data_IF_770719437273
#
_entry.id   IF_770719437273
#
_cell.length_a   1.000
_cell.length_b   1.000
_cell.length_c   1.000
_cell.angle_alpha   90.00
_cell.angle_beta   90.00
_cell.angle_gamma   90.00
#
_symmetry.space_group_name_H-M   'P 1'
#
loop_
_entity.id
_entity.type
_entity.pdbx_description
1 polymer ?
#
# COMPACT_ATOMS: atom_id res chain seq x y z
N UNK A 1 6.61 10.20 24.38
CA UNK A 1 6.45 9.49 25.36
C UNK A 1 4.35 9.35 25.68
N UNK A 2 3.91 8.51 25.41
CA UNK A 2 2.38 8.65 25.68
C UNK A 2 1.82 8.56 26.83
N UNK A 3 1.47 9.37 27.69
CA UNK A 3 0.77 9.37 28.93
C UNK A 3 -0.48 9.08 29.09
N UNK A 4 -0.58 8.18 30.04
CA UNK A 4 -2.22 7.89 30.61
C UNK A 4 -3.24 9.13 30.61
N UNK A 5 -3.06 10.05 30.78
CA UNK A 5 -3.73 11.36 31.33
C UNK A 5 -3.99 11.53 29.40
N UNK A 6 -3.74 11.93 28.22
CA UNK A 6 -3.53 12.30 27.08
C UNK A 6 -4.28 10.80 26.45
N UNK A 7 -4.32 9.59 27.00
CA UNK A 7 -4.78 8.46 26.41
C UNK A 7 -6.30 9.01 26.57
N UNK A 8 -6.90 8.86 28.12
CA UNK A 8 -7.93 9.19 28.73
C UNK A 8 -8.76 10.32 27.93
N UNK A 9 -7.89 11.37 27.57
CA UNK A 9 -8.63 12.59 27.08
C UNK A 9 -9.02 11.88 25.86
N UNK A 10 -7.93 11.49 24.70
CA UNK A 10 -8.50 11.11 23.40
C UNK A 10 -9.58 10.48 23.57
N UNK A 11 -9.98 9.24 24.81
CA UNK A 11 -10.95 8.75 24.72
C UNK A 11 -12.49 9.63 24.76
N UNK A 12 -11.78 10.55 25.90
CA UNK A 12 -13.44 11.65 25.57
C UNK A 12 -13.95 12.32 24.63
N UNK A 13 -12.84 13.00 23.72
CA UNK A 13 -12.48 13.67 22.59
C UNK A 13 -13.68 12.94 21.66
N UNK A 14 -13.33 11.40 21.52
CA UNK A 14 -13.53 10.47 20.83
C UNK A 14 -15.53 10.04 20.76
N UNK A 15 -15.93 10.20 21.89
CA UNK A 15 -16.67 9.95 22.46
C UNK A 15 -18.11 11.17 22.36
N UNK A 16 -17.23 11.99 22.92
CA UNK A 16 -18.33 13.63 22.41
C UNK A 16 -18.13 14.31 21.21
N UNK A 17 -17.03 14.04 20.53
CA UNK A 17 -17.33 14.87 19.37
C UNK A 17 -17.46 14.00 17.87
N UNK A 18 -17.84 12.32 17.94
CA UNK A 18 -18.30 11.49 17.09
C UNK A 18 -17.31 11.55 15.74
N UNK A 19 -16.07 11.67 16.24
CA UNK A 19 -14.93 11.55 15.19
C UNK A 19 -15.16 10.42 14.12
N UNK A 20 -14.24 9.65 12.76
CA UNK A 20 -14.00 9.21 11.83
C UNK A 20 -12.79 9.25 11.61
N UNK A 21 -11.97 7.89 11.45
CA UNK A 21 -11.00 7.43 10.74
C UNK A 21 -10.75 7.49 9.46
N UNK A 22 -10.44 8.33 8.65
CA UNK A 22 -10.58 8.04 7.18
C UNK A 22 -9.91 7.22 6.60
N UNK A 23 -8.49 7.02 6.76
CA UNK A 23 -8.18 5.75 6.49
C UNK A 23 -6.55 5.40 7.36
N UNK A 24 -7.00 3.81 7.78
CA UNK A 24 -5.14 3.32 7.72
C UNK A 24 -4.68 2.95 6.32
N UNK A 25 -2.98 3.07 6.80
CA UNK A 25 -2.48 2.73 5.53
C UNK A 25 -1.18 2.13 6.05
N UNK A 26 -0.59 0.87 5.29
CA UNK A 26 0.51 0.35 5.63
C UNK A 26 1.36 0.54 4.97
N UNK A 27 2.46 0.83 5.33
CA UNK A 27 3.38 1.39 4.29
C UNK A 27 4.52 0.13 3.88
N UNK A 28 5.18 -0.43 3.14
CA UNK A 28 5.67 -2.04 2.63
C UNK A 28 6.82 -1.02 1.70
N UNK A 29 7.96 -1.67 2.18
CA UNK A 29 9.18 -1.51 1.82
C UNK A 29 9.38 -3.19 0.26
N UNK A 30 10.00 -2.43 -0.72
CA UNK A 30 9.68 -3.42 -1.48
C UNK A 30 11.43 -3.99 -2.50
N UNK A 31 12.04 -2.93 -1.81
CA UNK A 31 13.57 -3.55 -1.99
C UNK A 31 14.14 -4.84 -1.78
N UNK A 32 12.94 -5.57 -1.38
CA UNK A 32 14.31 -7.20 -0.85
C UNK A 32 13.18 -8.04 -1.61
N UNK A 33 12.38 -7.34 -2.62
CA UNK A 33 11.58 -8.13 -4.35
C UNK A 33 12.38 -8.24 -5.24
N UNK A 34 13.56 -6.72 -5.17
CA UNK A 34 14.14 -7.14 -6.91
C UNK A 34 14.75 -7.88 -7.01
N UNK A 35 14.50 -8.61 -8.37
CA UNK A 35 15.23 -10.05 -8.91
C UNK A 35 15.53 -9.22 -9.81
N UNK A 36 16.70 -9.89 -10.60
CA UNK A 36 16.52 -10.09 -12.19
C UNK A 36 15.69 -10.87 -13.08
N UNK A 37 14.33 -11.15 -12.68
CA UNK A 37 13.37 -12.30 -13.58
C UNK A 37 12.51 -11.00 -12.95
N UNK A 38 11.43 -10.67 -14.14
CA UNK A 38 10.37 -9.73 -13.69
C UNK A 38 9.30 -10.20 -13.10
N UNK A 39 8.62 -11.93 -13.66
CA UNK A 39 7.90 -12.65 -12.83
C UNK A 39 8.17 -12.88 -11.64
N UNK A 40 9.56 -13.00 -11.14
CA UNK A 40 10.06 -12.94 -9.72
C UNK A 40 9.69 -12.04 -8.63
N UNK A 41 10.14 -11.13 -9.23
CA UNK A 41 9.76 -10.00 -8.19
C UNK A 41 8.66 -9.57 -8.35
N UNK A 42 7.65 -9.72 -9.62
CA UNK A 42 6.01 -10.23 -9.52
C UNK A 42 5.31 -10.80 -8.47
N UNK A 43 5.80 -12.09 -8.41
CA UNK A 43 5.76 -12.75 -7.08
C UNK A 43 5.80 -12.48 -5.81
N UNK A 44 7.13 -11.91 -5.50
CA UNK A 44 7.87 -11.52 -4.39
C UNK A 44 7.07 -10.55 -3.99
N UNK A 45 6.98 -9.41 -4.71
CA UNK A 45 5.87 -8.57 -4.31
C UNK A 45 4.26 -8.89 -3.76
N UNK A 46 3.64 -9.88 -4.35
CA UNK A 46 2.40 -10.44 -4.23
C UNK A 46 2.73 -11.54 -2.77
N UNK A 47 3.48 -11.93 -2.54
CA UNK A 47 3.74 -12.90 -1.28
C UNK A 47 4.10 -11.64 -0.09
N UNK A 48 4.94 -10.82 -0.25
CA UNK A 48 5.43 -9.69 0.64
C UNK A 48 3.72 -9.08 1.11
N UNK A 49 3.51 -8.50 0.05
CA UNK A 49 2.06 -7.47 0.29
C UNK A 49 1.13 -8.57 1.26
N UNK A 50 0.67 -9.79 0.53
CA UNK A 50 0.06 -10.82 1.05
C UNK A 50 0.47 -11.17 2.81
N UNK A 51 1.59 -11.36 3.10
CA UNK A 51 2.05 -11.91 4.31
C UNK A 51 1.95 -10.18 5.32
N UNK A 52 2.25 -9.65 4.79
CA UNK A 52 2.62 -8.15 5.96
C UNK A 52 1.13 -7.93 6.15
N UNK A 53 0.32 -7.43 5.33
CA UNK A 53 -0.68 -6.49 5.20
C UNK A 53 -2.04 -7.56 5.06
N UNK A 54 -2.11 -8.73 5.42
CA UNK A 54 -3.06 -9.81 5.33
C UNK A 54 -3.86 -9.42 6.27
N UNK A 55 -3.09 -8.61 7.65
CA UNK A 55 -4.24 -8.51 9.20
C UNK A 55 -5.05 -7.37 8.93
N UNK A 56 -4.26 -6.57 7.60
CA UNK A 56 -4.86 -4.95 8.61
C UNK A 56 -6.62 -4.61 8.21
N UNK A 57 -7.15 -5.51 7.86
CA UNK A 57 -8.55 -5.56 7.43
C UNK A 57 -9.37 -6.12 8.73
N UNK A 58 -9.11 -7.20 9.37
CA UNK A 58 -9.27 -8.08 10.90
C UNK A 58 -8.81 -6.99 11.57
N UNK A 59 -7.21 -6.41 12.21
CA UNK A 59 -7.09 -5.58 12.77
C UNK A 59 -8.18 -4.40 12.68
N UNK A 60 -8.02 -3.79 11.71
CA UNK A 60 -9.08 -2.43 11.59
C UNK A 60 -10.54 -2.90 12.28
N UNK A 61 -11.30 -4.05 11.83
CA UNK A 61 -12.50 -4.38 12.37
C UNK A 61 -12.72 -4.21 13.51
N UNK A 62 -11.51 -4.89 14.34
CA UNK A 62 -11.25 -5.18 15.36
C UNK A 62 -11.32 -3.60 16.58
N UNK A 63 -10.49 -2.49 15.82
CA UNK A 63 -10.54 -1.15 16.23
C UNK A 63 -11.30 -0.61 16.55
N UNK A 64 -12.38 -0.63 15.08
CA UNK A 64 -13.01 -0.04 15.06
C UNK A 64 -14.78 -0.53 15.94
N UNK A 65 -14.92 -1.97 16.14
CA UNK A 65 -15.52 -2.63 17.20
C UNK A 65 -15.67 -1.97 18.46
N UNK A 66 -13.67 -2.22 18.98
CA UNK A 66 -13.66 -1.99 20.31
C UNK A 66 -13.79 -0.56 20.40
N UNK A 67 -13.53 0.56 19.75
CA UNK A 67 -13.96 1.70 20.38
C UNK A 67 -14.79 2.66 19.64
N UNK A 68 -16.20 1.93 18.93
CA UNK A 68 -17.28 2.30 18.35
C UNK A 68 -16.81 3.53 17.58
N UNK A 69 -15.53 3.35 16.62
CA UNK A 69 -15.21 4.42 15.91
C UNK A 69 -15.20 4.17 14.30
N UNK A 70 -15.75 4.45 13.33
CA UNK A 70 -15.91 3.95 11.75
C UNK A 70 -14.08 4.41 11.50
N UNK A 71 -13.58 3.31 11.13
CA UNK A 71 -12.29 3.10 10.26
C UNK A 71 -12.79 3.11 8.42
N UNK A 72 -12.81 4.41 7.75
CA UNK A 72 -13.35 4.25 6.52
C UNK A 72 -12.74 3.25 5.24
N UNK A 73 -11.56 3.59 5.31
CA UNK A 73 -10.53 2.95 4.52
C UNK A 73 -9.21 2.33 5.07
N UNK A 74 -8.88 1.24 4.69
CA UNK A 74 -7.58 0.01 4.74
C UNK A 74 -7.05 0.20 3.11
N UNK A 75 -5.59 1.03 3.50
CA UNK A 75 -4.79 0.81 2.42
C UNK A 75 -3.70 0.20 2.65
N UNK A 76 -2.53 -0.01 1.41
CA UNK A 76 -1.33 -0.04 1.17
C UNK A 76 -0.57 1.01 0.56
N UNK A 77 0.37 1.29 1.16
CA UNK A 77 1.57 1.74 0.26
C UNK A 77 2.84 1.29 -0.11
N UNK A 78 3.72 1.50 -0.94
CA UNK A 78 4.54 0.83 -1.55
C UNK A 78 5.40 1.71 -1.81
N UNK A 79 6.94 1.29 -1.94
CA UNK A 79 8.21 1.98 -2.85
C UNK A 79 7.15 2.10 -3.89
N UNK A 80 8.12 3.37 -4.68
CA UNK A 80 7.45 3.52 -6.36
C UNK A 80 8.15 2.43 -7.11
N UNK A 81 7.17 1.77 -7.93
CA UNK A 81 7.35 0.80 -8.64
C UNK A 81 8.31 1.24 -9.88
N UNK A 82 8.48 2.47 -10.38
CA UNK A 82 9.64 2.65 -11.00
C UNK A 82 10.76 2.25 -10.69
N UNK A 83 11.88 2.17 -9.27
CA UNK A 83 12.42 1.65 -8.41
C UNK A 83 12.64 0.27 -8.77
N UNK A 84 11.29 -0.60 -8.21
CA UNK A 84 11.33 -1.94 -8.12
C UNK A 84 11.27 -2.58 -9.11
N UNK A 85 11.18 -2.42 -10.76
CA UNK A 85 10.95 -2.40 -12.37
C UNK A 85 11.84 -2.18 -12.52
N UNK A 86 12.93 -1.84 -12.26
CA UNK A 86 14.50 -0.77 -13.21
C UNK A 86 14.79 -1.99 -13.14
N UNK A 87 15.31 -3.02 -12.49
CA UNK A 87 16.21 -4.20 -13.04
C UNK A 87 15.69 -4.87 -14.02
N UNK A 88 14.13 -4.89 -13.85
CA UNK A 88 13.32 -6.13 -15.25
C UNK A 88 12.78 -5.39 -16.23
N UNK A 89 12.39 -4.47 -16.02
CA UNK A 89 11.65 -3.73 -16.75
C UNK A 89 10.05 -4.16 -16.98
N UNK A 90 9.73 -5.30 -16.09
CA UNK A 90 8.01 -5.68 -16.36
C UNK A 90 7.57 -4.85 -14.98
N UNK A 91 6.94 -3.90 -15.73
CA UNK A 91 6.31 -2.86 -14.51
C UNK A 91 4.88 -3.22 -14.55
N UNK A 92 4.04 -4.23 -15.53
CA UNK A 92 2.70 -4.64 -16.12
C UNK A 92 3.01 -5.50 -15.18
N UNK A 93 3.69 -6.58 -14.59
CA UNK A 93 3.56 -7.71 -14.17
C UNK A 93 3.56 -7.42 -12.77
N UNK A 94 4.30 -6.35 -12.42
CA UNK A 94 4.35 -6.00 -10.89
C UNK A 94 2.66 -5.21 -10.43
N UNK A 95 2.47 -4.34 -11.33
CA UNK A 95 0.97 -3.71 -11.62
C UNK A 95 -0.35 -5.02 -10.90
N UNK A 96 0.11 -5.90 -11.97
CA UNK A 96 -1.17 -7.07 -12.03
C UNK A 96 -0.92 -8.00 -10.27
N UNK A 97 0.45 -7.82 -9.87
CA UNK A 97 0.52 -8.53 -8.46
C UNK A 97 0.10 -8.02 -7.54
N UNK A 98 0.35 -6.50 -7.66
CA UNK A 98 -0.13 -5.68 -6.43
C UNK A 98 -1.82 -5.49 -6.64
N UNK A 99 -2.54 -5.69 -7.25
CA UNK A 99 -3.93 -5.40 -8.01
C UNK A 99 -4.54 -7.09 -7.03
N UNK A 100 -3.85 -8.11 -7.80
CA UNK A 100 -3.89 -9.50 -6.75
C UNK A 100 -3.73 -9.43 -5.65
N UNK A 101 -3.18 -8.50 -4.95
CA UNK A 101 -2.37 -8.88 -3.47
C UNK A 101 -3.54 -7.71 -2.77
N UNK A 102 -4.27 -6.82 -3.14
CA UNK A 102 -4.89 -6.13 -2.53
C UNK A 102 -6.53 -6.42 -2.49
N UNK A 103 -6.73 -7.26 -3.73
CA UNK A 103 -7.77 -8.14 -3.87
C UNK A 103 -7.86 -9.17 -2.81
N UNK A 104 -7.19 -10.23 -2.75
CA UNK A 104 -7.05 -11.12 -1.80
C UNK A 104 -7.02 -10.61 -0.12
N UNK A 105 -6.83 -9.48 0.47
CA UNK A 105 -6.50 -8.90 1.44
C UNK A 105 -7.35 -8.30 1.95
N UNK A 106 -8.37 -7.79 0.82
CA UNK A 106 -9.13 -6.90 0.92
C UNK A 106 -9.58 -5.46 1.49
N UNK A 107 -8.53 -4.39 0.84
CA UNK A 107 -8.34 -3.19 0.89
C UNK A 107 -8.84 -2.89 -0.55
N UNK A 108 -9.03 -1.23 0.31
CA UNK A 108 -9.74 -0.37 -0.44
C UNK A 108 -9.05 0.53 -1.65
N UNK A 109 -7.29 0.37 -1.72
CA UNK A 109 -6.59 0.79 -2.47
C UNK A 109 -5.19 0.15 -2.23
N UNK A 110 -4.02 0.11 -3.06
CA UNK A 110 -3.30 0.05 -3.38
C UNK A 110 -2.24 1.10 -3.72
N UNK A 111 -1.85 1.85 -3.61
CA UNK A 111 -0.68 3.19 -3.77
C UNK A 111 0.62 2.50 -3.58
N UNK A 112 1.50 3.27 -4.82
CA UNK A 112 2.78 3.20 -5.09
C UNK A 112 3.66 2.76 -6.23
N UNK A 113 2.71 2.42 -7.27
CA UNK A 113 2.12 2.48 -8.85
C UNK A 113 2.71 4.17 -9.54
N UNK A 114 3.84 4.83 -8.66
CA UNK A 114 5.00 5.75 -8.75
C UNK A 114 6.09 6.00 -9.36
N UNK A 115 6.71 7.23 -9.40
CA UNK A 115 8.35 7.54 -10.03
C UNK A 115 9.01 8.59 -9.38
N UNK A 116 9.39 8.82 -9.43
CA UNK A 116 10.33 10.16 -9.08
C UNK A 116 10.92 10.60 -9.87
N UNK A 117 10.70 11.96 -10.69
CA UNK A 117 11.02 12.32 -12.31
C UNK A 117 11.33 13.82 -11.68
N UNK A 118 11.57 14.53 -10.58
CA UNK A 118 11.78 15.77 -10.58
C UNK A 118 13.58 16.14 -10.76
N UNK A 119 14.22 15.36 -11.09
CA UNK A 119 15.29 16.07 -12.17
C UNK A 119 15.63 15.51 -13.54
N UNK A 120 14.45 15.12 -13.90
CA UNK A 120 14.57 14.75 -15.06
C UNK A 120 14.22 12.77 -14.56
N UNK A 121 13.99 12.66 -16.37
CA UNK A 121 13.55 10.83 -16.23
C UNK A 121 14.77 10.24 -16.50
N UNK A 122 15.21 9.05 -15.87
CA UNK A 122 16.18 7.70 -16.73
C UNK A 122 15.59 7.13 -17.70
N UNK A 123 16.00 6.13 -18.51
CA UNK A 123 14.87 5.13 -19.29
C UNK A 123 14.34 4.22 -18.55
N UNK A 124 14.24 4.09 -17.36
CA UNK A 124 13.47 3.29 -16.24
C UNK A 124 12.43 4.00 -16.21
N UNK A 125 12.43 5.27 -15.67
CA UNK A 125 11.05 5.94 -15.19
C UNK A 125 10.70 5.76 -16.51
N UNK A 126 11.35 6.38 -17.86
CA UNK A 126 10.32 6.67 -19.43
C UNK A 126 9.56 5.78 -19.27
N UNK A 127 10.30 3.61 -19.13
CA UNK A 127 9.25 2.93 -19.49
C UNK A 127 8.51 2.54 -18.69
N UNK A 128 8.33 2.95 -16.85
CA UNK A 128 7.60 3.34 -15.96
C UNK A 128 6.14 3.82 -16.54
N UNK A 129 6.35 5.31 -17.19
CA UNK A 129 5.50 6.44 -17.12
C UNK A 129 5.05 5.47 -18.37
N UNK A 130 5.49 4.87 -19.62
CA UNK A 130 4.96 4.25 -20.57
C UNK A 130 3.79 3.49 -19.70
N UNK A 131 3.91 3.04 -18.96
CA UNK A 131 3.19 1.73 -18.89
C UNK A 131 1.97 1.92 -17.83
N UNK A 132 1.78 3.49 -17.60
CA UNK A 132 0.69 3.41 -16.27
C UNK A 132 -0.83 3.87 -16.84
N UNK A 133 -0.58 3.73 -18.39
CA UNK A 133 -2.32 3.67 -19.21
C UNK A 133 -2.47 2.27 -19.39
N UNK A 134 -1.31 1.26 -19.15
CA UNK A 134 -1.74 -0.13 -19.39
C UNK A 134 -2.31 -0.27 -17.49
N UNK A 135 -1.41 0.03 -16.99
CA UNK A 135 -1.46 -0.91 -15.62
C UNK A 135 -2.84 -0.50 -15.41
N UNK A 136 -3.53 0.91 -15.16
CA UNK A 136 -4.33 1.33 -15.20
C UNK A 136 -5.80 1.09 -15.32
N UNK A 137 -5.13 0.48 -17.24
CA UNK A 137 -6.88 -0.81 -17.54
C UNK A 137 -6.63 -1.67 -17.27
N UNK A 138 -5.73 -2.02 -16.79
CA UNK A 138 -5.59 -3.90 -16.47
C UNK A 138 -5.73 -4.15 -14.65
N UNK A 139 -5.62 -2.97 -13.72
CA UNK A 139 -5.94 -3.41 -12.64
C UNK A 139 -7.10 -3.22 -11.56
#
# INVERSE_FOLDING_TARGET
MINRNEIMETVRMIREHHLDIRTITMGLTLFDCITDSGKRTAEKVYEKIVREAGGICAVGGKISAMYGIPIVNKRVSVTPISLVGASSGDYIGIARAMDRAAREIGIDFIGGYSAMVQKGATEGETAFLKSIPEALATT
#
